data_IF_492769585660
#
_entry.id   IF_492769585660
#
_cell.length_a   1.000
_cell.length_b   1.000
_cell.length_c   1.000
_cell.angle_alpha   90.00
_cell.angle_beta   90.00
_cell.angle_gamma   90.00
#
_symmetry.space_group_name_H-M   'P 1'
#
loop_
_entity.id
_entity.type
_entity.pdbx_description
1 polymer ?
#
# COMPACT_ATOMS: atom_id res chain seq x y z
N UNK A 1 35.87 -2.85 -5.75
CA UNK A 1 33.99 -1.98 -6.80
C UNK A 1 34.50 -2.04 -8.26
N UNK A 2 35.98 -1.92 -8.91
CA UNK A 2 36.39 -1.36 -9.78
C UNK A 2 35.41 -2.14 -11.27
N UNK A 3 35.52 -3.52 -11.01
CA UNK A 3 35.26 -4.29 -11.82
C UNK A 3 34.11 -5.18 -11.52
N UNK A 4 32.89 -4.87 -11.12
CA UNK A 4 31.63 -5.80 -10.83
C UNK A 4 30.71 -4.41 -11.60
N UNK A 5 29.98 -5.19 -12.31
CA UNK A 5 28.86 -4.49 -12.95
C UNK A 5 27.72 -4.63 -12.34
N UNK A 6 27.08 -3.17 -11.70
CA UNK A 6 25.97 -3.51 -10.90
C UNK A 6 25.05 -3.16 -11.75
N UNK A 7 23.98 -3.89 -11.40
CA UNK A 7 22.40 -3.97 -12.12
C UNK A 7 21.32 -3.54 -11.28
N UNK A 8 21.02 -2.25 -11.08
CA UNK A 8 19.96 -1.90 -10.16
C UNK A 8 19.03 -0.89 -10.38
N UNK A 9 18.27 -1.45 -11.96
CA UNK A 9 17.09 -0.82 -12.18
C UNK A 9 15.82 -0.70 -11.77
N UNK A 10 15.34 0.09 -10.86
CA UNK A 10 13.97 0.07 -10.28
C UNK A 10 12.86 0.14 -11.29
N UNK A 11 11.85 -0.79 -10.65
CA UNK A 11 10.61 -0.78 -11.27
C UNK A 11 10.64 -1.82 -12.42
N UNK A 12 11.86 -2.75 -12.47
CA UNK A 12 12.20 -4.05 -13.66
C UNK A 12 10.52 -4.98 -13.92
N UNK A 13 9.13 -4.92 -13.37
CA UNK A 13 8.12 -5.39 -13.75
C UNK A 13 7.71 -4.76 -14.78
N UNK A 14 7.96 -3.18 -15.45
CA UNK A 14 7.73 -2.38 -16.08
C UNK A 14 8.46 -2.50 -17.23
N UNK A 15 9.14 -3.19 -17.37
CA UNK A 15 9.98 -3.69 -18.64
C UNK A 15 9.36 -4.97 -19.68
N UNK A 16 8.19 -5.67 -18.42
CA UNK A 16 7.46 -6.62 -19.32
C UNK A 16 5.80 -6.25 -18.48
N UNK A 17 5.28 -4.74 -19.32
CA UNK A 17 4.21 -4.33 -18.80
C UNK A 17 3.00 -5.80 -18.83
N UNK A 18 2.97 -6.01 -19.60
CA UNK A 18 1.51 -6.72 -20.17
C UNK A 18 1.90 -8.24 -18.83
N UNK A 19 2.85 -8.97 -18.69
CA UNK A 19 2.62 -9.86 -17.50
C UNK A 19 2.49 -8.87 -15.89
N UNK A 20 3.41 -8.23 -15.74
CA UNK A 20 3.35 -7.36 -14.72
C UNK A 20 2.08 -6.73 -14.32
N UNK A 21 1.25 -6.30 -15.33
CA UNK A 21 0.06 -5.83 -15.21
C UNK A 21 -0.84 -6.79 -14.56
N UNK A 22 -1.36 -8.08 -15.63
CA UNK A 22 -1.94 -8.82 -15.54
C UNK A 22 -1.67 -9.75 -14.18
N UNK A 23 -0.47 -9.94 -13.31
CA UNK A 23 -0.01 -10.12 -12.32
C UNK A 23 -0.50 -9.47 -11.31
N UNK A 24 -0.10 -8.80 -11.09
CA UNK A 24 -0.80 -7.02 -10.10
C UNK A 24 -2.01 -6.90 -10.27
N UNK A 25 -3.03 -7.08 -11.42
CA UNK A 25 -4.33 -7.15 -10.85
C UNK A 25 -5.05 -8.15 -10.29
N UNK A 26 -4.39 -9.52 -10.66
CA UNK A 26 -4.92 -11.13 -10.22
C UNK A 26 -4.54 -10.49 -8.83
N UNK A 27 -3.94 -9.64 -7.53
CA UNK A 27 -3.58 -9.91 -6.62
C UNK A 27 -4.45 -8.62 -5.77
N UNK A 28 -4.81 -7.55 -6.75
CA UNK A 28 -5.25 -6.31 -6.18
C UNK A 28 -6.52 -6.15 -6.13
N UNK A 29 -7.30 -6.85 -7.37
CA UNK A 29 -8.68 -7.25 -7.81
C UNK A 29 -9.72 -7.23 -6.60
N UNK A 30 -9.35 -8.66 -5.76
CA UNK A 30 -10.47 -8.94 -4.52
C UNK A 30 -10.31 -7.48 -3.81
N UNK A 31 -9.76 -6.85 -3.60
CA UNK A 31 -9.86 -5.89 -2.57
C UNK A 31 -9.95 -4.75 -2.94
N UNK A 32 -9.66 -4.38 -4.46
CA UNK A 32 -10.82 -3.31 -4.73
C UNK A 32 -11.56 -3.38 -5.38
N UNK A 33 -12.50 -4.59 -5.08
CA UNK A 33 -13.90 -4.75 -5.51
C UNK A 33 -15.05 -4.88 -4.45
N UNK A 34 -13.93 -4.90 -3.12
CA UNK A 34 -14.50 -4.98 -1.65
C UNK A 34 -14.17 -3.40 -1.29
N UNK A 35 -13.30 -2.43 -1.75
CA UNK A 35 -13.56 -1.31 -1.19
C UNK A 35 -14.72 -0.58 -2.39
N UNK A 36 -14.87 -1.10 -3.78
CA UNK A 36 -16.26 -0.55 -4.57
C UNK A 36 -17.20 -0.73 -3.99
N UNK A 37 -17.30 -1.77 -3.44
CA UNK A 37 -19.08 -3.01 -2.97
C UNK A 37 -19.46 -1.91 -1.63
N UNK A 38 -18.06 -1.58 -0.37
CA UNK A 38 -18.57 -1.30 1.25
C UNK A 38 -17.95 -0.18 1.49
N UNK A 39 -17.07 0.57 0.19
CA UNK A 39 -16.25 1.43 0.77
C UNK A 39 -15.51 1.35 1.61
N UNK A 40 -14.20 2.35 1.38
CA UNK A 40 -12.88 1.86 2.25
C UNK A 40 -12.91 1.89 3.43
N UNK A 41 -14.00 2.77 4.72
CA UNK A 41 -13.77 2.44 6.33
C UNK A 41 -14.36 0.84 6.52
N UNK A 42 -15.37 0.60 5.45
CA UNK A 42 -15.97 -0.79 5.91
C UNK A 42 -15.08 -2.14 5.88
N UNK A 43 -14.34 -1.90 4.46
CA UNK A 43 -13.62 -2.43 3.51
C UNK A 43 -12.45 -2.83 4.37
N UNK A 44 -11.72 -1.78 5.43
CA UNK A 44 -10.61 -1.91 5.93
C UNK A 44 -10.80 -2.14 7.38
N UNK A 45 -12.03 -2.41 7.99
CA UNK A 45 -12.96 -2.83 9.36
C UNK A 45 -13.54 -4.27 8.88
N UNK A 46 -13.99 -4.88 7.80
CA UNK A 46 -13.68 -6.22 7.74
C UNK A 46 -12.38 -6.90 7.64
N UNK A 47 -11.49 -6.40 7.00
CA UNK A 47 -10.28 -7.04 6.45
C UNK A 47 -8.62 -6.11 7.09
N UNK A 48 -8.37 -7.40 8.28
CA UNK A 48 -6.85 -6.41 8.94
C UNK A 48 -5.86 -6.76 7.91
N UNK A 49 -6.25 -7.37 6.94
CA UNK A 49 -4.83 -7.48 5.74
C UNK A 49 -5.05 -6.20 4.99
N UNK A 50 -5.76 -5.70 4.17
CA UNK A 50 -5.95 -4.60 3.34
C UNK A 50 -5.51 -3.44 4.53
N UNK A 51 -6.41 -3.45 5.76
CA UNK A 51 -5.89 -2.52 7.08
C UNK A 51 -4.40 -2.16 7.19
N UNK A 52 -3.81 -3.16 7.12
CA UNK A 52 -2.20 -2.69 7.26
C UNK A 52 -1.44 -2.03 6.28
N UNK A 53 -2.50 -1.93 4.78
CA UNK A 53 -1.91 -1.02 3.83
C UNK A 53 -2.00 0.47 3.64
N UNK A 54 -3.01 0.30 5.15
CA UNK A 54 -3.09 2.62 5.73
C UNK A 54 -2.00 3.28 5.52
N UNK A 55 -2.01 3.77 5.08
CA UNK A 55 -0.89 4.87 5.24
C UNK A 55 -0.99 6.36 5.62
N UNK A 56 -2.07 6.89 5.14
CA UNK A 56 -2.32 8.14 5.35
C UNK A 56 -3.98 8.09 5.44
N UNK A 57 -4.57 9.21 6.43
CA UNK A 57 -5.63 9.16 6.55
C UNK A 57 -6.63 10.50 7.42
N UNK A 58 -7.30 11.41 6.79
CA UNK A 58 -7.76 12.25 7.24
C UNK A 58 -5.66 13.52 7.21
N UNK A 59 -5.26 13.21 6.70
CA UNK A 59 -4.11 14.21 6.63
C UNK A 59 -3.40 13.76 7.33
N UNK A 60 -3.33 12.62 8.41
CA UNK A 60 -2.60 12.22 9.10
C UNK A 60 -1.95 10.92 9.06
N UNK A 61 -0.34 10.75 9.00
CA UNK A 61 0.06 9.76 8.80
C UNK A 61 -0.42 8.42 9.72
N UNK A 62 -0.57 7.11 9.18
CA UNK A 62 -1.55 5.99 9.59
C UNK A 62 -0.17 4.62 10.20
N UNK A 63 0.45 4.76 9.14
CA UNK A 63 1.74 3.65 9.08
C UNK A 63 2.68 4.50 10.07
N UNK A 64 3.04 3.28 11.36
CA UNK A 64 4.44 3.34 11.58
C UNK A 64 6.11 3.45 11.01
N UNK A 65 6.44 2.68 9.77
CA UNK A 65 7.43 2.55 9.10
C UNK A 65 7.15 3.49 8.23
N UNK A 66 6.26 4.45 7.62
CA UNK A 66 6.23 5.69 7.16
C UNK A 66 6.96 7.05 8.12
N UNK A 67 6.07 6.94 9.22
CA UNK A 67 6.12 8.15 10.40
C UNK A 67 7.39 8.08 10.81
N UNK A 68 8.27 6.61 10.95
CA UNK A 68 9.59 6.53 11.53
C UNK A 68 10.57 6.48 10.49
N UNK A 69 10.61 6.09 9.16
CA UNK A 69 11.28 6.83 8.15
C UNK A 69 11.67 8.20 7.63
N UNK A 70 10.52 8.84 7.93
CA UNK A 70 10.51 10.14 7.49
C UNK A 70 10.23 11.16 8.93
N UNK A 71 10.40 10.85 10.11
CA UNK A 71 10.26 11.63 11.49
C UNK A 71 9.22 11.94 12.02
N UNK A 72 7.95 11.70 11.52
CA UNK A 72 6.95 12.50 11.60
C UNK A 72 6.27 11.79 12.58
N UNK A 73 5.07 12.29 13.22
CA UNK A 73 4.17 11.60 14.00
C UNK A 73 3.06 10.65 13.58
N UNK A 74 3.21 9.16 14.41
CA UNK A 74 2.35 8.33 14.27
C UNK A 74 0.88 8.98 14.53
N UNK A 75 -0.15 8.80 13.69
CA UNK A 75 -1.66 8.49 14.31
C UNK A 75 -2.21 7.20 14.52
N UNK A 76 -2.94 7.07 15.42
CA UNK A 76 -3.97 5.86 15.35
C UNK A 76 -5.03 5.93 14.68
N UNK A 77 -4.44 5.24 13.28
CA UNK A 77 -5.75 5.24 12.42
C UNK A 77 -7.25 4.39 12.45
N UNK A 78 -7.54 4.01 13.71
CA UNK A 78 -8.20 3.22 14.06
C UNK A 78 -9.73 4.21 14.47
N UNK A 79 -9.41 5.19 14.94
CA UNK A 79 -10.16 6.23 15.69
C UNK A 79 -10.74 7.16 14.34
N UNK A 80 -10.03 6.97 12.93
CA UNK A 80 -10.19 7.54 11.50
C UNK A 80 -11.72 7.17 10.84
N UNK A 81 -11.53 5.47 11.22
CA UNK A 81 -12.77 4.24 10.52
C UNK A 81 -14.17 4.99 10.98
N UNK A 82 -14.43 5.47 12.06
CA UNK A 82 -15.98 5.24 12.68
C UNK A 82 -16.32 7.05 12.65
N UNK A 83 -15.54 7.77 11.84
CA UNK A 83 -16.63 9.20 11.28
C UNK A 83 -17.43 8.50 10.49
#
# INVERSE_FOLDING_TARGET
VDDVIHYCVANMPGAVPMTSAQALNNAVLPYALAIADKGWQAALSDDQNLRRGLNVCGGKITHGGVAESLKLPLFEGLELLRA
#
